data_IF_476111204491
#
_entry.id   IF_476111204491
#
_cell.length_a   1.000
_cell.length_b   1.000
_cell.length_c   1.000
_cell.angle_alpha   90.00
_cell.angle_beta   90.00
_cell.angle_gamma   90.00
#
_symmetry.space_group_name_H-M   'P 1'
#
loop_
_entity.id
_entity.type
_entity.pdbx_description
1 polymer ?
#
# COMPACT_ATOMS: atom_id res chain seq x y z
N UNK A 1 -19.25 31.00 -66.98
CA UNK A 1 -18.26 29.68 -67.16
C UNK A 1 -17.08 29.98 -66.72
N UNK A 2 -16.19 31.44 -67.04
CA UNK A 2 -14.72 32.08 -66.44
C UNK A 2 -14.76 32.13 -64.71
N UNK A 3 -15.73 32.16 -63.94
CA UNK A 3 -15.27 32.26 -62.85
C UNK A 3 -15.13 30.92 -61.92
N UNK A 4 -16.48 29.79 -62.46
CA UNK A 4 -16.14 28.42 -62.26
C UNK A 4 -14.49 28.15 -62.21
N UNK A 5 -13.86 28.14 -63.38
CA UNK A 5 -12.67 27.88 -63.78
C UNK A 5 -11.49 28.55 -62.77
N UNK A 6 -11.69 29.35 -62.13
CA UNK A 6 -11.08 30.31 -61.05
C UNK A 6 -10.90 29.87 -59.62
N UNK A 7 -12.35 29.01 -59.55
CA UNK A 7 -12.61 28.36 -57.74
C UNK A 7 -11.98 27.24 -58.43
N UNK A 8 -11.82 26.58 -59.14
CA UNK A 8 -11.47 24.96 -59.39
C UNK A 8 -9.46 25.10 -59.33
N UNK A 9 -9.33 26.16 -59.83
CA UNK A 9 -7.66 26.11 -59.36
C UNK A 9 -6.81 26.64 -58.28
N UNK A 10 -7.94 27.14 -57.39
CA UNK A 10 -7.35 27.52 -56.49
C UNK A 10 -7.59 27.22 -55.17
N UNK A 11 -8.43 25.57 -55.06
CA UNK A 11 -8.41 24.67 -54.18
C UNK A 11 -7.18 23.30 -54.81
N UNK A 12 -6.80 23.81 -55.79
CA UNK A 12 -5.55 22.44 -55.79
C UNK A 12 -4.26 22.90 -55.27
N UNK A 13 -4.17 24.05 -54.91
CA UNK A 13 -2.67 24.54 -54.33
C UNK A 13 -2.76 24.73 -53.08
N UNK A 14 -3.62 23.80 -52.24
CA UNK A 14 -3.95 24.11 -50.40
C UNK A 14 -3.20 22.42 -49.91
N UNK A 15 -2.56 22.06 -50.73
CA UNK A 15 -2.34 20.02 -50.31
C UNK A 15 -0.52 19.91 -50.10
N UNK A 16 0.58 21.00 -49.50
CA UNK A 16 1.75 20.16 -49.65
C UNK A 16 1.90 20.90 -48.27
N UNK A 17 1.30 20.93 -46.91
CA UNK A 17 1.91 20.84 -46.06
C UNK A 17 2.88 19.64 -45.31
N UNK A 18 4.02 18.92 -45.83
CA UNK A 18 4.43 17.73 -45.36
C UNK A 18 4.76 18.50 -43.82
N UNK A 19 4.15 17.87 -43.38
CA UNK A 19 4.45 17.42 -41.18
C UNK A 19 5.35 16.69 -41.55
N UNK A 20 6.25 17.65 -41.04
CA UNK A 20 8.04 17.11 -40.83
C UNK A 20 7.76 16.66 -39.42
N UNK A 21 7.41 15.34 -39.20
CA UNK A 21 7.63 14.25 -38.18
C UNK A 21 8.77 14.60 -37.37
N UNK A 22 8.74 14.81 -36.38
CA UNK A 22 10.31 15.44 -35.75
C UNK A 22 11.18 13.86 -35.64
N UNK A 23 12.22 14.11 -36.09
CA UNK A 23 13.04 12.81 -36.22
C UNK A 23 13.20 12.39 -34.72
N UNK A 24 12.57 10.78 -34.63
CA UNK A 24 12.67 10.38 -33.50
C UNK A 24 13.83 10.57 -32.78
N UNK A 25 13.58 11.44 -31.83
CA UNK A 25 14.55 12.18 -30.99
C UNK A 25 15.61 10.54 -30.05
N UNK A 26 16.71 10.58 -30.74
CA UNK A 26 17.66 9.24 -30.14
C UNK A 26 17.20 9.14 -28.84
N UNK A 27 16.71 8.19 -28.51
CA UNK A 27 15.81 7.77 -27.16
C UNK A 27 17.81 7.27 -26.76
N UNK A 28 17.99 8.20 -25.61
CA UNK A 28 18.90 7.65 -24.92
C UNK A 28 18.83 6.10 -24.57
N UNK A 29 20.15 5.99 -25.56
CA UNK A 29 19.87 4.22 -24.93
C UNK A 29 20.22 4.41 -23.59
N UNK A 30 19.47 3.77 -22.49
CA UNK A 30 19.47 3.95 -21.13
C UNK A 30 20.16 2.58 -21.35
N UNK A 31 21.60 2.39 -21.47
CA UNK A 31 22.12 0.95 -21.82
C UNK A 31 22.54 0.43 -20.57
N UNK A 32 21.95 0.75 -19.49
CA UNK A 32 21.77 -0.41 -18.14
C UNK A 32 21.14 -0.36 -17.66
N UNK A 33 20.16 -1.55 -17.10
CA UNK A 33 18.93 -1.54 -16.34
C UNK A 33 20.56 -1.67 -15.06
N UNK A 34 20.40 -0.30 -14.51
CA UNK A 34 20.68 -0.57 -12.85
C UNK A 34 19.39 -1.42 -12.15
N UNK A 35 19.57 -2.42 -11.82
CA UNK A 35 18.68 -2.90 -10.91
C UNK A 35 18.93 -2.40 -9.47
N UNK A 36 18.50 -1.45 -9.22
CA UNK A 36 19.12 -0.75 -8.12
C UNK A 36 18.62 -2.20 -6.92
N UNK A 37 18.91 -2.56 -6.07
CA UNK A 37 18.95 -3.05 -4.93
C UNK A 37 17.64 -2.62 -4.34
N UNK A 38 16.78 -3.15 -3.86
CA UNK A 38 15.23 -2.24 -2.88
C UNK A 38 16.14 -2.34 -1.64
N UNK A 39 15.97 -1.41 -1.50
CA UNK A 39 16.75 -0.38 -0.15
C UNK A 39 15.30 -1.37 0.94
N UNK A 40 14.86 -1.77 1.69
CA UNK A 40 13.74 -2.62 2.27
C UNK A 40 13.99 -1.65 3.57
N UNK A 41 12.94 -0.70 3.56
CA UNK A 41 13.28 0.21 4.92
C UNK A 41 12.58 -0.91 6.64
N UNK A 42 13.80 -1.77 6.86
CA UNK A 42 13.52 -2.68 8.11
C UNK A 42 13.84 -1.63 9.00
N UNK A 43 13.89 -0.32 9.26
CA UNK A 43 13.78 0.46 10.36
C UNK A 43 13.20 0.41 11.55
N UNK A 44 12.19 0.23 10.93
CA UNK A 44 10.90 0.09 11.92
C UNK A 44 10.16 -1.57 12.72
N UNK A 45 10.90 -2.08 12.27
CA UNK A 45 10.52 -3.32 12.89
C UNK A 45 11.98 -3.44 13.63
N UNK A 46 11.14 -4.08 14.30
CA UNK A 46 12.00 -4.83 15.95
C UNK A 46 13.36 -6.03 15.40
N UNK A 47 14.03 -6.35 15.39
CA UNK A 47 15.11 -7.71 15.12
C UNK A 47 14.78 -8.76 16.69
N UNK A 48 15.22 -9.70 16.39
CA UNK A 48 15.62 -10.33 17.36
C UNK A 48 16.21 -9.87 18.70
N UNK A 49 17.25 -9.22 18.47
CA UNK A 49 18.05 -8.55 19.87
C UNK A 49 17.56 -7.54 20.51
N UNK A 50 16.73 -6.85 20.08
CA UNK A 50 15.70 -5.41 20.65
C UNK A 50 15.08 -5.93 21.65
N UNK A 51 14.53 -5.38 23.13
CA UNK A 51 14.34 -6.30 24.31
C UNK A 51 12.83 -5.09 24.29
N UNK A 52 12.03 -5.78 23.21
CA UNK A 52 10.74 -5.49 22.69
C UNK A 52 9.85 -6.50 22.45
N UNK A 53 8.95 -6.66 23.54
CA UNK A 53 7.76 -7.78 22.85
C UNK A 53 7.39 -7.81 22.02
N UNK A 54 6.87 -8.30 20.63
CA UNK A 54 6.63 -7.97 19.51
C UNK A 54 5.96 -9.72 18.78
N UNK A 55 5.44 -9.42 17.85
CA UNK A 55 4.62 -10.90 17.54
C UNK A 55 5.04 -10.25 15.79
N UNK A 56 5.13 -11.22 14.89
CA UNK A 56 5.33 -11.31 13.54
C UNK A 56 3.95 -12.06 12.76
N UNK A 57 3.72 -11.85 11.98
CA UNK A 57 2.65 -12.55 11.12
C UNK A 57 3.16 -12.83 9.92
N UNK A 58 3.79 -13.47 8.80
CA UNK A 58 3.48 -14.32 7.71
C UNK A 58 2.58 -13.69 6.90
N UNK A 59 3.01 -13.42 5.42
CA UNK A 59 2.15 -13.48 4.87
C UNK A 59 1.12 -15.19 4.45
N UNK A 60 1.74 -16.28 4.75
CA UNK A 60 1.43 -17.32 4.76
C UNK A 60 0.31 -17.54 5.86
N UNK A 61 0.45 -17.03 7.18
CA UNK A 61 -0.82 -16.73 8.24
C UNK A 61 -1.56 -15.98 7.65
N UNK A 62 -1.19 -14.45 7.08
CA UNK A 62 -2.52 -13.56 6.41
C UNK A 62 -2.96 -14.55 5.50
N UNK A 63 -2.93 -14.97 4.84
CA UNK A 63 -3.98 -15.55 3.79
C UNK A 63 -4.17 -16.45 4.19
N UNK A 64 -4.17 -17.69 5.10
CA UNK A 64 -4.56 -18.13 6.00
C UNK A 64 -6.00 -17.89 6.50
N UNK A 65 -5.86 -16.76 6.84
CA UNK A 65 -6.99 -16.14 7.73
C UNK A 65 -7.78 -15.35 6.77
N UNK A 66 -7.25 -14.52 5.42
CA UNK A 66 -8.07 -13.51 5.09
C UNK A 66 -9.54 -14.27 4.52
N UNK A 67 -10.33 -14.07 4.61
CA UNK A 67 -11.84 -14.37 4.18
C UNK A 67 -12.14 -13.05 3.84
N UNK A 68 -11.65 -12.32 3.56
CA UNK A 68 -12.01 -10.86 3.11
C UNK A 68 -12.52 -9.58 4.19
N UNK A 69 -12.15 -10.49 5.56
CA UNK A 69 -12.03 -9.37 6.68
C UNK A 69 -10.82 -8.38 6.88
N UNK A 70 -10.99 -7.00 7.59
CA UNK A 70 -10.30 -6.04 7.58
C UNK A 70 -8.88 -6.73 8.48
N UNK A 71 -7.62 -6.14 8.54
CA UNK A 71 -6.57 -6.09 9.35
C UNK A 71 -6.86 -6.09 10.94
N UNK A 72 -7.51 -5.75 11.65
CA UNK A 72 -7.97 -5.72 13.13
C UNK A 72 -8.64 -6.94 13.34
N UNK A 73 -9.10 -7.81 12.21
CA UNK A 73 -10.04 -9.20 12.68
C UNK A 73 -8.69 -10.05 12.43
N UNK A 74 -7.71 -9.61 11.37
CA UNK A 74 -6.66 -10.94 11.18
C UNK A 74 -5.25 -10.55 12.11
N UNK A 75 -5.24 -9.80 12.66
CA UNK A 75 -4.54 -9.54 13.93
C UNK A 75 -4.70 -10.47 15.22
N UNK A 76 -6.58 -10.40 15.21
CA UNK A 76 -6.73 -10.59 16.99
C UNK A 76 -6.48 -11.62 17.77
N UNK A 77 -5.98 -12.39 16.73
CA UNK A 77 -5.27 -13.97 17.21
C UNK A 77 -3.43 -13.70 18.07
N UNK A 78 -3.34 -12.50 17.54
CA UNK A 78 -2.01 -12.19 18.40
C UNK A 78 -2.13 -11.95 20.29
N UNK A 79 -1.19 -12.22 21.01
CA UNK A 79 -1.60 -11.79 21.80
C UNK A 79 -1.91 -10.36 22.69
N UNK A 80 -2.44 -10.30 23.28
CA UNK A 80 -2.91 -8.61 24.32
C UNK A 80 -3.50 -8.27 23.15
N UNK A 81 -3.92 -8.48 21.94
CA UNK A 81 -4.94 -7.95 20.87
C UNK A 81 -6.02 -8.20 20.84
N UNK A 82 -7.19 -7.07 21.37
CA UNK A 82 -8.38 -7.46 21.51
C UNK A 82 -9.46 -6.18 20.40
N UNK A 83 -9.76 -6.82 19.42
CA UNK A 83 -10.22 -6.66 18.33
C UNK A 83 -12.28 -5.90 18.30
N UNK A 84 -12.41 -5.12 18.12
CA UNK A 84 -13.75 -4.40 18.19
C UNK A 84 -14.33 -4.44 16.46
N UNK A 85 -15.40 -4.73 16.60
CA UNK A 85 -16.30 -4.66 15.27
C UNK A 85 -18.24 -4.26 15.33
N UNK A 86 -18.32 -3.23 14.77
CA UNK A 86 -19.70 -2.58 15.06
C UNK A 86 -20.83 -4.15 14.43
N UNK A 87 -20.23 -4.50 13.14
CA UNK A 87 -21.02 -5.58 12.38
C UNK A 87 -20.89 -7.31 12.93
N UNK A 88 -19.88 -6.86 14.08
CA UNK A 88 -19.48 -8.60 14.19
C UNK A 88 -18.55 -9.79 13.41
N UNK A 89 -18.70 -9.13 11.40
CA UNK A 89 -18.58 -9.80 10.88
C UNK A 89 -17.02 -9.74 10.83
N UNK A 90 -16.26 -8.34 10.84
CA UNK A 90 -15.04 -8.30 10.98
C UNK A 90 -14.75 -7.37 9.10
N UNK A 91 -15.74 -6.77 8.85
CA UNK A 91 -15.95 -6.19 7.97
C UNK A 91 -16.17 -4.69 8.35
N UNK A 92 -16.27 -3.68 7.47
CA UNK A 92 -16.20 -2.44 7.86
C UNK A 92 -15.87 -1.84 8.71
N UNK A 93 -16.38 -0.94 9.89
CA UNK A 93 -16.18 -0.17 10.86
C UNK A 93 -15.84 -1.16 11.94
N UNK A 94 -14.54 -1.18 12.04
CA UNK A 94 -13.64 -2.56 13.30
C UNK A 94 -11.77 -1.70 13.93
N UNK A 95 -11.90 -2.15 15.00
CA UNK A 95 -10.77 -1.74 15.59
C UNK A 95 -10.20 -2.68 16.16
N UNK A 96 -8.86 -2.01 17.00
CA UNK A 96 -8.31 -3.06 18.03
C UNK A 96 -7.77 -2.30 19.09
N UNK A 97 -7.56 -2.92 19.98
CA UNK A 97 -6.77 -2.26 21.30
C UNK A 97 -5.41 -3.64 21.61
N UNK A 98 -4.60 -2.99 22.16
CA UNK A 98 -3.28 -3.71 22.25
C UNK A 98 -2.79 -2.99 23.79
N UNK A 99 -2.70 -4.52 24.57
CA UNK A 99 -2.59 -3.82 26.27
C UNK A 99 -3.73 -2.95 26.88
N UNK A 100 -4.92 -3.20 26.55
CA UNK A 100 -5.58 -2.19 26.75
C UNK A 100 -5.94 -0.34 26.27
N UNK A 101 -4.84 -0.83 25.44
CA UNK A 101 -4.50 0.98 24.75
C UNK A 101 -5.30 1.15 23.95
N UNK A 102 -6.14 2.45 23.65
CA UNK A 102 -7.04 2.65 22.74
C UNK A 102 -6.58 3.24 21.43
N UNK A 103 -6.85 2.46 20.40
CA UNK A 103 -6.38 2.92 19.01
C UNK A 103 -5.74 4.10 18.72
N UNK A 104 -6.30 5.12 19.03
CA UNK A 104 -5.31 6.55 19.40
C UNK A 104 -3.89 6.43 19.75
N UNK A 105 -3.64 5.90 20.33
CA UNK A 105 -2.37 5.49 21.45
C UNK A 105 -1.51 4.49 20.47
N UNK A 106 -2.11 3.92 19.26
CA UNK A 106 -0.86 2.92 18.30
C UNK A 106 -0.84 3.14 17.13
N UNK A 107 0.97 3.38 16.69
CA UNK A 107 1.17 3.60 15.76
C UNK A 107 0.83 2.45 14.63
N UNK A 108 0.24 2.89 13.59
CA UNK A 108 0.21 2.14 12.42
C UNK A 108 1.05 2.88 11.52
N UNK A 109 1.91 1.48 10.65
CA UNK A 109 2.77 1.58 9.60
C UNK A 109 2.67 1.12 8.39
N UNK A 110 2.87 1.57 7.24
CA UNK A 110 2.91 1.05 6.25
C UNK A 110 4.16 1.11 5.53
N UNK A 111 5.14 0.61 4.97
CA UNK A 111 6.46 0.90 4.36
C UNK A 111 6.91 1.47 5.09
N UNK A 112 6.46 1.54 6.60
CA UNK A 112 7.77 2.90 7.25
C UNK A 112 6.78 4.17 7.91
N UNK A 113 6.14 4.56 6.49
CA UNK A 113 4.92 5.76 6.83
C UNK A 113 3.99 5.29 7.80
N UNK A 114 3.97 6.26 8.74
CA UNK A 114 2.68 6.22 9.16
C UNK A 114 1.09 6.74 8.77
N UNK A 115 0.20 5.82 8.79
CA UNK A 115 -1.00 6.34 8.34
C UNK A 115 -2.21 6.67 9.40
N UNK A 116 -1.71 6.73 10.27
CA UNK A 116 -2.60 7.08 11.51
C UNK A 116 -3.40 8.92 11.06
N UNK A 117 -4.79 8.78 11.26
CA UNK A 117 -5.50 10.25 10.65
C UNK A 117 -4.82 11.43 11.80
N UNK A 118 -4.43 12.57 11.20
CA UNK A 118 -3.80 13.67 12.02
C UNK A 118 -5.01 14.40 13.28
N UNK A 119 -5.99 14.21 13.26
CA UNK A 119 -6.96 14.74 13.73
C UNK A 119 -7.36 13.61 15.31
N UNK A 120 -8.19 12.47 14.44
CA UNK A 120 -8.21 11.60 15.53
C UNK A 120 -7.09 10.35 15.93
N UNK A 121 -5.97 10.83 15.50
CA UNK A 121 -4.92 9.50 15.65
C UNK A 121 -4.95 7.87 15.55
N UNK A 122 -6.63 7.84 14.53
CA UNK A 122 -6.87 6.92 14.61
C UNK A 122 -6.72 6.14 13.23
N UNK A 123 -6.94 4.57 12.95
CA UNK A 123 -7.30 4.41 11.37
C UNK A 123 -8.29 3.84 11.40
N UNK A 124 -9.00 4.34 10.19
CA UNK A 124 -10.26 4.18 9.68
C UNK A 124 -10.62 2.64 9.13
N UNK A 125 -10.44 1.71 9.06
CA UNK A 125 -9.96 0.17 8.04
C UNK A 125 -10.94 0.05 7.92
N UNK A 126 -12.10 0.87 7.66
CA UNK A 126 -13.58 0.67 6.86
C UNK A 126 -12.93 0.92 4.93
N UNK A 127 -11.94 2.15 4.93
CA UNK A 127 -11.63 2.59 4.14
C UNK A 127 -10.75 1.47 3.59
N UNK A 128 -9.90 0.83 4.09
CA UNK A 128 -8.84 0.16 3.86
C UNK A 128 -9.19 -1.78 3.40
N UNK A 129 -10.89 -1.63 3.28
CA UNK A 129 -11.23 -3.35 3.44
C UNK A 129 -9.95 -4.26 2.87
N UNK A 130 -9.47 -4.07 1.67
CA UNK A 130 -8.98 -5.04 1.14
C UNK A 130 -7.42 -4.94 0.89
N UNK A 131 -7.04 -4.17 1.73
CA UNK A 131 -5.75 -4.39 2.26
C UNK A 131 -4.61 -5.44 2.19
N UNK A 132 -5.02 -6.30 3.37
CA UNK A 132 -4.87 -7.27 3.88
C UNK A 132 -4.03 -8.38 2.83
N UNK A 133 -4.58 -8.18 1.64
CA UNK A 133 -4.37 -9.31 0.26
C UNK A 133 -2.85 -8.33 -0.49
N UNK A 134 -2.56 -7.03 -0.23
CA UNK A 134 -1.19 -6.71 -0.64
C UNK A 134 -0.26 -6.35 0.31
N UNK A 135 -0.62 -6.85 1.86
CA UNK A 135 0.32 -7.51 3.06
C UNK A 135 1.34 -8.45 2.96
N UNK A 136 2.77 -8.63 2.81
CA UNK A 136 3.44 -9.59 3.24
C UNK A 136 3.55 -9.60 4.45
N UNK A 137 3.49 -9.23 5.38
CA UNK A 137 4.02 -8.58 6.64
C UNK A 137 3.50 -8.44 7.63
N UNK A 138 3.01 -8.61 8.55
CA UNK A 138 2.75 -7.54 9.62
C UNK A 138 3.26 -7.81 11.01
N UNK A 139 4.29 -6.59 11.76
CA UNK A 139 4.67 -6.82 13.36
C UNK A 139 3.72 -6.01 14.25
N UNK A 140 3.30 -6.60 15.08
CA UNK A 140 3.17 -5.72 16.03
C UNK A 140 3.63 -5.95 17.38
N UNK A 141 4.51 -4.57 17.72
CA UNK A 141 5.26 -4.39 18.82
C UNK A 141 4.41 -3.85 19.62
N UNK A 142 4.63 -4.45 21.13
CA UNK A 142 3.93 -4.40 22.60
C UNK A 142 4.34 -3.47 23.12
N UNK A 143 3.94 -1.86 23.66
CA UNK A 143 4.43 -1.01 24.44
C UNK A 143 4.78 0.62 23.53
N UNK A 144 5.72 1.02 24.04
CA UNK A 144 6.52 2.39 23.15
C UNK A 144 7.31 1.86 22.24
N UNK A 145 7.73 0.30 22.03
CA UNK A 145 8.78 0.09 20.84
C UNK A 145 9.98 1.21 21.02
N UNK A 146 10.55 1.03 19.81
CA UNK A 146 11.79 1.83 19.50
C UNK A 146 11.28 3.67 19.13
N UNK A 147 12.25 4.25 19.47
CA UNK A 147 12.07 5.79 19.08
C UNK A 147 12.06 5.71 17.85
N UNK A 148 12.40 5.16 17.20
CA UNK A 148 12.05 5.24 15.15
C UNK A 148 10.27 5.39 15.26
N UNK A 149 9.26 4.87 15.80
CA UNK A 149 8.28 4.45 15.82
C UNK A 149 7.04 5.47 16.04
N UNK A 150 8.10 6.94 16.01
CA UNK A 150 7.24 7.94 16.10
C UNK A 150 6.06 8.50 17.34
N UNK A 151 5.90 9.73 17.21
CA UNK A 151 4.39 10.18 18.70
C UNK A 151 3.38 9.59 19.31
N UNK A 152 2.69 8.09 18.29
CA UNK A 152 1.89 7.52 18.42
C UNK A 152 1.94 6.58 19.19
N UNK A 153 3.29 6.00 19.14
CA UNK A 153 4.10 4.79 19.57
C UNK A 153 3.92 4.42 20.79
N UNK A 154 3.24 4.90 21.58
CA UNK A 154 2.73 5.35 23.23
C UNK A 154 2.26 3.61 23.76
N UNK A 155 1.16 3.21 22.88
CA UNK A 155 0.68 1.32 23.55
C UNK A 155 1.49 0.52 22.78
N UNK A 156 1.36 0.52 21.52
CA UNK A 156 1.85 0.07 20.64
C UNK A 156 2.07 0.10 19.22
N UNK A 157 2.61 -0.33 18.44
CA UNK A 157 3.33 -0.03 16.66
C UNK A 157 2.85 -1.31 16.05
N UNK A 158 2.04 -1.06 15.05
CA UNK A 158 1.75 -2.05 13.94
C UNK A 158 2.39 -1.84 12.80
N UNK A 159 3.65 -2.46 12.07
CA UNK A 159 4.01 -2.23 11.12
C UNK A 159 3.95 -3.09 10.01
N UNK A 160 2.86 -2.54 8.99
CA UNK A 160 2.65 -3.13 7.86
C UNK A 160 3.95 -3.16 6.68
N UNK A 161 4.06 -4.19 5.81
CA UNK A 161 5.20 -4.49 5.11
C UNK A 161 4.02 -5.01 3.80
N UNK A 162 4.03 -4.28 2.47
CA UNK A 162 3.29 -4.70 1.53
C UNK A 162 4.36 -5.66 0.61
N UNK A 163 4.05 -6.35 -0.34
CA UNK A 163 4.41 -7.10 -1.40
C UNK A 163 5.47 -6.12 -1.90
N UNK A 164 6.27 -6.47 -2.58
CA UNK A 164 7.28 -6.04 -3.04
C UNK A 164 6.75 -6.22 -5.15
N UNK A 165 7.30 -5.31 -5.42
CA UNK A 165 7.51 -5.17 -6.96
C UNK A 165 7.67 -6.05 -7.38
N UNK A 166 6.77 -7.31 -8.68
CA UNK A 166 7.06 -8.61 -9.45
C UNK A 166 8.04 -7.83 -10.38
N UNK A 167 9.26 -8.01 -11.02
CA UNK A 167 9.94 -7.93 -11.98
C UNK A 167 9.06 -8.49 -13.47
N UNK A 168 8.70 -9.31 -13.12
CA UNK A 168 7.80 -10.06 -13.95
C UNK A 168 6.59 -10.06 -13.81
N UNK A 169 5.69 -9.75 -15.21
CA UNK A 169 4.31 -9.56 -15.27
C UNK A 169 3.71 -10.76 -14.73
N UNK A 170 2.66 -10.80 -13.40
CA UNK A 170 1.63 -11.77 -12.96
C UNK A 170 0.95 -11.50 -12.80
N UNK A 171 -0.29 -12.43 -12.48
CA UNK A 171 -1.43 -12.16 -11.97
C UNK A 171 -1.99 -12.94 -10.99
N UNK A 172 -2.67 -12.44 -10.07
CA UNK A 172 -3.04 -13.40 -8.81
C UNK A 172 -4.71 -13.65 -8.77
N UNK A 173 -5.50 -14.52 -8.65
CA UNK A 173 -6.57 -14.43 -8.71
C UNK A 173 -7.19 -15.53 -7.29
N UNK A 174 -7.77 -15.10 -6.31
CA UNK A 174 -8.24 -15.67 -5.45
C UNK A 174 -9.96 -15.90 -5.20
N UNK A 175 -10.46 -16.36 -5.00
CA UNK A 175 -12.39 -16.84 -4.35
C UNK A 175 -12.32 -17.51 -3.10
N UNK A 176 -12.69 -16.92 -2.26
CA UNK A 176 -13.15 -17.70 -1.16
C UNK A 176 -14.70 -17.12 -0.69
N UNK A 177 -15.16 -18.06 -0.31
CA UNK A 177 -17.06 -18.19 0.45
C UNK A 177 -16.24 -18.32 1.58
N UNK A 178 -17.39 -17.88 2.88
CA UNK A 178 -17.75 -17.97 4.41
C UNK A 178 -19.07 -18.08 4.79
#
# INVERSE_FOLDING_TARGET
>A
MKNVLVILAGSLLATTVKAQMPSPVDSLKISKDVSLDEVVITATKVGKETPVAYSDISKQELSSRNNGQGIPFLISQSPSVIMTSDAGTGIGYSGFRIRGTDANRINITINGVPVNDSESHTVFWANMADIASSVESIQIQRGAGTSTNGAAAFGATVAMQTEKPSLKPYGEYSVSAG
#
